data_IF_254670079298
#
_entry.id   IF_254670079298
#
_cell.length_a   1.000
_cell.length_b   1.000
_cell.length_c   1.000
_cell.angle_alpha   90.00
_cell.angle_beta   90.00
_cell.angle_gamma   90.00
#
_symmetry.space_group_name_H-M   'P 1'
#
loop_
_entity.id
_entity.type
_entity.pdbx_description
1 polymer ?
#
# COMPACT_ATOMS: atom_id res chain seq x y z
N UNK A 1 -8.17 2.35 30.77
CA UNK A 1 -8.94 1.37 30.02
C UNK A 1 -7.98 -0.25 29.98
N UNK A 2 -7.15 0.15 29.04
CA UNK A 2 -6.38 -1.09 29.16
C UNK A 2 -6.04 -1.63 30.78
N UNK A 3 -4.56 -0.65 31.04
CA UNK A 3 -4.69 -0.35 32.34
C UNK A 3 -5.00 -1.01 33.47
N UNK A 4 -5.98 -0.61 33.23
CA UNK A 4 -7.38 -0.91 34.36
C UNK A 4 -7.70 -2.07 34.29
N UNK A 5 -8.01 -2.71 33.27
CA UNK A 5 -8.43 -4.29 33.08
C UNK A 5 -7.18 -4.76 33.06
N UNK A 6 -5.69 -4.65 33.16
CA UNK A 6 -4.96 -5.59 33.44
C UNK A 6 -4.42 -5.46 34.91
N UNK A 7 -4.84 -4.34 35.55
CA UNK A 7 -4.70 -4.54 37.26
C UNK A 7 -5.70 -5.22 37.69
N UNK A 8 -6.88 -5.53 37.56
CA UNK A 8 -8.32 -6.42 37.75
C UNK A 8 -7.48 -7.86 37.33
N UNK A 9 -7.19 -8.64 36.47
CA UNK A 9 -6.98 -9.78 35.86
C UNK A 9 -5.47 -10.27 36.85
N UNK A 10 -6.06 -11.91 37.44
CA UNK A 10 -4.82 -12.48 37.89
C UNK A 10 -3.64 -12.97 37.16
N UNK A 11 -2.64 -12.55 37.11
CA UNK A 11 -1.66 -12.75 36.29
C UNK A 11 -0.76 -13.64 37.07
N UNK A 12 -1.05 -14.76 37.88
CA UNK A 12 -0.54 -15.87 38.88
C UNK A 12 -0.62 -16.97 37.41
N UNK A 13 0.71 -17.82 37.32
CA UNK A 13 0.70 -19.01 36.77
C UNK A 13 1.22 -19.90 37.90
N UNK A 14 0.09 -21.15 37.71
CA UNK A 14 0.69 -21.92 38.45
C UNK A 14 2.58 -22.39 38.45
N UNK A 15 3.41 -22.74 38.98
CA UNK A 15 4.85 -23.01 39.08
C UNK A 15 5.22 -24.43 38.49
N UNK A 16 3.87 -25.46 39.00
CA UNK A 16 3.84 -26.54 38.41
C UNK A 16 3.40 -27.20 37.23
N UNK A 17 3.29 -26.28 36.38
CA UNK A 17 2.81 -26.28 34.65
C UNK A 17 3.66 -26.35 33.76
N UNK A 18 3.63 -27.51 33.14
CA UNK A 18 4.91 -27.31 31.97
C UNK A 18 4.85 -25.92 31.36
N UNK A 19 6.44 -25.79 30.89
CA UNK A 19 6.75 -24.37 30.31
C UNK A 19 5.60 -23.92 29.13
N UNK A 20 5.39 -25.14 28.44
CA UNK A 20 3.90 -25.35 27.25
C UNK A 20 2.85 -25.10 27.92
N UNK A 21 2.63 -25.08 29.05
CA UNK A 21 1.07 -24.91 29.66
C UNK A 21 1.09 -23.35 30.26
N UNK A 22 2.20 -23.37 30.88
CA UNK A 22 2.32 -21.92 31.29
C UNK A 22 2.42 -20.80 30.50
N UNK A 23 2.86 -21.06 29.43
CA UNK A 23 3.22 -20.03 27.95
C UNK A 23 1.54 -19.90 27.56
N UNK A 24 1.21 -20.97 27.36
CA UNK A 24 -0.20 -20.64 26.61
C UNK A 24 -1.29 -20.41 27.71
N UNK A 25 -1.08 -20.55 29.05
CA UNK A 25 -2.36 -19.68 29.85
C UNK A 25 -2.39 -18.50 30.21
N UNK A 26 -0.32 -18.38 29.63
CA UNK A 26 0.04 -16.64 29.74
C UNK A 26 -0.45 -16.14 28.39
N UNK A 27 -1.03 -16.66 27.39
CA UNK A 27 -0.81 -15.66 25.72
C UNK A 27 -2.47 -15.80 26.06
N UNK A 28 -3.06 -16.63 26.61
CA UNK A 28 -4.64 -16.52 26.29
C UNK A 28 -5.19 -15.67 27.49
N UNK A 29 -4.62 -15.54 28.67
CA UNK A 29 -4.76 -14.53 29.38
C UNK A 29 -4.33 -12.98 28.95
N UNK A 30 -3.69 -12.90 28.71
CA UNK A 30 -2.79 -11.65 27.69
C UNK A 30 -3.81 -11.30 26.46
N UNK A 31 -3.95 -12.53 25.47
CA UNK A 31 -5.49 -11.93 25.01
C UNK A 31 -6.51 -11.29 24.88
N UNK A 32 -7.29 -12.05 26.17
CA UNK A 32 -8.15 -11.62 27.02
C UNK A 32 -8.16 -9.91 27.07
N UNK A 33 -6.98 -9.95 27.86
CA UNK A 33 -6.79 -7.93 28.26
C UNK A 33 -7.14 -7.57 27.30
N UNK A 34 -6.14 -7.79 26.41
CA UNK A 34 -5.56 -6.75 25.22
C UNK A 34 -6.72 -6.84 23.69
N UNK A 35 -6.86 -7.80 23.82
CA UNK A 35 -8.12 -8.06 22.05
C UNK A 35 -9.21 -6.84 22.57
N UNK A 36 -9.55 -6.89 23.44
CA UNK A 36 -11.05 -5.78 23.23
C UNK A 36 -10.58 -4.09 23.21
N UNK A 37 -9.17 -4.08 23.12
CA UNK A 37 -8.73 -2.43 23.36
C UNK A 37 -7.38 -2.44 21.87
N UNK A 38 -7.44 -3.56 21.17
CA UNK A 38 -7.02 -3.95 19.75
C UNK A 38 -8.11 -3.12 19.03
N UNK A 39 -7.66 -2.32 18.23
CA UNK A 39 -8.96 -1.62 17.05
C UNK A 39 -8.40 -2.41 16.01
N UNK A 40 -9.21 -3.73 16.06
CA UNK A 40 -8.89 -4.58 14.46
C UNK A 40 -9.37 -3.74 13.06
N UNK A 41 -8.40 -3.29 12.98
CA UNK A 41 -9.03 -2.22 11.62
C UNK A 41 -8.36 -3.33 10.59
N UNK A 42 -9.10 -3.84 9.95
CA UNK A 42 -8.73 -4.51 8.12
C UNK A 42 -7.31 -3.01 7.51
N UNK A 43 -6.55 -3.28 7.92
CA UNK A 43 -5.44 -2.12 6.76
C UNK A 43 -6.69 -2.16 5.61
N UNK A 44 -7.20 -0.81 5.12
CA UNK A 44 -7.56 -0.66 3.91
C UNK A 44 -6.70 -0.48 3.17
N UNK A 45 -6.64 -1.53 1.78
CA UNK A 45 -5.80 -2.02 1.07
C UNK A 45 -5.88 -0.75 -0.20
N UNK A 46 -4.81 0.32 0.17
CA UNK A 46 -4.36 1.12 -0.24
C UNK A 46 -4.80 1.37 -1.57
N UNK A 47 -5.82 2.28 -2.12
CA UNK A 47 -6.75 1.71 -3.86
C UNK A 47 -5.50 2.32 -4.88
N UNK A 48 -4.63 1.51 -5.28
CA UNK A 48 -3.67 1.52 -6.09
C UNK A 48 -4.42 3.03 -6.64
N UNK A 49 -3.94 4.23 -6.48
CA UNK A 49 -4.56 5.50 -7.10
C UNK A 49 -5.24 6.11 -8.67
N UNK A 50 -4.22 4.92 -9.64
CA UNK A 50 -4.11 5.10 -10.35
C UNK A 50 -4.42 3.02 -10.83
N UNK A 51 -5.07 2.55 -11.45
CA UNK A 51 -5.87 1.18 -12.27
C UNK A 51 -4.42 0.93 -12.97
N UNK A 52 -4.52 1.92 -14.63
CA UNK A 52 -3.28 1.57 -14.44
C UNK A 52 -1.19 1.30 -14.50
N UNK A 53 -1.43 1.79 -13.60
CA UNK A 53 -0.38 1.58 -12.80
C UNK A 53 0.43 0.03 -12.43
N UNK A 54 0.91 -0.30 -13.34
CA UNK A 54 1.06 -2.02 -13.11
C UNK A 54 2.49 -1.96 -12.08
N UNK A 55 3.12 -3.18 -11.84
CA UNK A 55 4.67 -3.65 -11.51
C UNK A 55 5.97 -2.87 -11.72
N UNK A 56 5.83 -2.93 -13.44
CA UNK A 56 6.69 -2.53 -14.28
C UNK A 56 6.74 -1.18 -14.59
N UNK A 57 5.86 -0.30 -14.22
CA UNK A 57 5.83 1.04 -14.67
C UNK A 57 6.03 1.69 -13.27
N UNK A 58 5.92 1.18 -11.49
CA UNK A 58 6.61 0.85 -10.84
C UNK A 58 7.91 0.77 -10.49
N UNK A 59 8.64 -0.34 -11.32
CA UNK A 59 10.04 -0.70 -10.94
C UNK A 59 10.73 0.31 -12.24
N UNK A 60 10.15 1.08 -13.45
CA UNK A 60 10.23 2.34 -14.07
C UNK A 60 10.04 3.13 -13.23
N UNK A 61 9.73 3.67 -12.45
CA UNK A 61 9.17 5.10 -11.69
C UNK A 61 10.45 4.94 -10.52
N UNK A 62 10.99 3.80 -9.77
CA UNK A 62 12.04 3.86 -8.81
C UNK A 62 13.09 4.05 -9.61
N UNK A 63 13.51 3.33 -10.49
CA UNK A 63 14.69 3.50 -11.71
C UNK A 63 14.70 4.97 -11.92
N UNK A 64 13.54 6.07 -12.59
CA UNK A 64 13.74 7.39 -12.83
C UNK A 64 14.44 7.90 -11.53
N UNK A 65 13.50 7.59 -10.44
CA UNK A 65 14.41 8.04 -9.00
C UNK A 65 15.86 7.71 -8.63
N UNK A 66 16.13 6.82 -9.21
CA UNK A 66 17.43 6.37 -9.00
C UNK A 66 18.29 7.35 -9.89
N UNK A 67 17.97 7.36 -11.08
CA UNK A 67 18.47 7.92 -12.10
C UNK A 67 18.86 9.56 -11.75
N UNK A 68 17.29 9.66 -11.42
CA UNK A 68 17.84 11.58 -10.49
C UNK A 68 18.56 11.86 -9.55
N UNK A 69 18.49 10.95 -8.09
CA UNK A 69 19.43 11.33 -7.46
C UNK A 69 21.03 11.15 -7.87
N UNK A 70 20.88 10.64 -8.79
CA UNK A 70 22.57 10.35 -9.42
C UNK A 70 23.00 11.29 -10.42
N UNK A 71 22.04 11.89 -10.90
CA UNK A 71 22.26 13.26 -11.55
C UNK A 71 22.07 14.07 -11.18
N UNK A 72 21.48 14.07 -9.87
CA UNK A 72 21.42 15.88 -8.90
C UNK A 72 22.74 15.70 -8.50
N UNK A 73 23.62 14.48 -7.50
CA UNK A 73 24.96 14.33 -7.36
C UNK A 73 25.99 14.77 -8.00
N UNK A 74 26.05 14.34 -9.14
CA UNK A 74 26.99 14.00 -10.33
C UNK A 74 27.26 15.41 -11.27
N UNK A 75 25.64 16.22 -11.21
CA UNK A 75 25.79 17.10 -12.42
C UNK A 75 26.25 17.23 -13.63
N UNK A 76 26.34 15.69 -14.02
CA UNK A 76 27.02 15.64 -15.66
C UNK A 76 25.99 15.31 -16.37
N UNK A 77 26.25 15.88 -17.75
CA UNK A 77 25.59 16.20 -18.78
C UNK A 77 25.16 14.24 -19.68
N UNK A 78 25.72 13.55 -19.24
CA UNK A 78 25.48 11.92 -19.58
C UNK A 78 24.88 11.62 -18.48
N UNK A 79 24.72 11.77 -17.18
CA UNK A 79 23.72 11.59 -16.34
C UNK A 79 22.31 12.14 -16.24
N UNK A 80 22.48 13.25 -16.53
CA UNK A 80 21.65 14.03 -17.01
C UNK A 80 21.02 13.36 -18.31
N UNK A 81 21.18 13.71 -19.70
CA UNK A 81 20.52 12.40 -20.65
C UNK A 81 20.04 11.54 -20.53
N UNK A 82 20.95 10.57 -19.40
CA UNK A 82 20.06 9.13 -18.91
C UNK A 82 18.69 9.37 -18.24
N UNK A 83 18.72 9.93 -17.22
CA UNK A 83 17.56 10.55 -16.22
C UNK A 83 17.00 10.98 -17.51
N UNK A 84 16.76 12.11 -18.85
CA UNK A 84 15.86 12.45 -19.69
C UNK A 84 14.97 10.96 -20.06
N UNK A 85 16.26 10.10 -20.65
CA UNK A 85 15.80 9.06 -21.27
C UNK A 85 14.81 8.02 -20.49
N UNK A 86 14.88 7.53 -19.64
CA UNK A 86 13.92 7.66 -18.68
C UNK A 86 13.00 8.06 -17.72
N UNK A 87 13.28 8.86 -17.60
CA UNK A 87 11.99 9.57 -17.58
C UNK A 87 10.95 10.30 -18.96
N UNK A 88 10.85 9.62 -20.60
CA UNK A 88 10.47 9.94 -21.12
C UNK A 88 10.16 8.67 -21.41
N UNK A 89 10.78 7.75 -21.83
CA UNK A 89 10.21 6.03 -21.44
C UNK A 89 9.15 5.30 -20.53
N UNK A 90 8.94 5.98 -19.25
CA UNK A 90 8.04 6.63 -18.15
C UNK A 90 7.24 6.92 -18.37
N UNK A 91 6.86 8.20 -19.19
CA UNK A 91 6.11 8.91 -19.29
C UNK A 91 5.16 8.36 -20.84
N UNK A 92 5.80 7.70 -21.54
CA UNK A 92 4.79 7.07 -22.85
C UNK A 92 4.65 5.70 -21.70
N UNK A 93 4.81 5.11 -21.09
CA UNK A 93 4.83 3.50 -20.40
C UNK A 93 3.64 3.94 -19.70
N UNK A 94 3.76 4.67 -19.16
CA UNK A 94 2.05 5.66 -18.18
C UNK A 94 1.20 6.06 -19.11
N UNK A 95 1.71 7.05 -20.38
CA UNK A 95 0.33 7.52 -21.19
C UNK A 95 -0.54 6.11 -21.80
N UNK A 96 0.33 4.98 -22.41
CA UNK A 96 -0.01 3.72 -23.00
C UNK A 96 -1.06 2.98 -22.16
N UNK A 97 -0.66 2.65 -20.81
CA UNK A 97 -1.32 1.82 -19.95
C UNK A 97 -2.32 2.64 -19.27
N UNK A 98 -2.60 4.22 -19.53
CA UNK A 98 -3.35 4.81 -19.40
C UNK A 98 -4.76 4.58 -20.28
N UNK A 99 -4.31 5.03 -21.69
CA UNK A 99 -5.03 4.44 -22.73
C UNK A 99 -5.89 3.09 -23.15
N UNK A 100 -4.54 2.40 -22.47
CA UNK A 100 -4.96 0.71 -22.48
C UNK A 100 -6.29 0.53 -21.59
N UNK A 101 -5.86 1.16 -20.46
CA UNK A 101 -7.30 1.32 -19.61
C UNK A 101 -8.48 2.00 -19.91
N UNK A 102 -8.33 3.12 -20.13
CA UNK A 102 -9.84 3.91 -20.69
C UNK A 102 -10.21 3.05 -22.21
N UNK A 103 -9.59 2.60 -23.04
CA UNK A 103 -10.19 1.94 -23.56
C UNK A 103 -10.46 0.14 -23.34
N UNK A 104 -10.70 -0.49 -22.72
CA UNK A 104 -11.17 -1.14 -21.79
C UNK A 104 -12.09 -0.59 -21.16
N UNK A 105 -11.91 0.29 -20.42
CA UNK A 105 -13.16 1.21 -19.48
C UNK A 105 -14.43 1.13 -20.17
N UNK A 106 -14.13 1.58 -21.69
CA UNK A 106 -14.94 2.27 -22.99
C UNK A 106 -15.57 0.87 -23.47
N UNK A 107 -15.08 0.04 -23.73
CA UNK A 107 -15.45 -0.93 -24.36
C UNK A 107 -16.37 -1.58 -23.15
N UNK A 108 -16.25 -1.88 -21.83
CA UNK A 108 -17.22 -2.07 -20.20
C UNK A 108 -17.97 -1.14 -20.38
N UNK A 109 -18.44 -0.30 -21.11
CA UNK A 109 -19.48 1.05 -20.61
C UNK A 109 -20.89 -0.01 -20.76
N UNK A 110 -20.94 -0.05 -21.91
CA UNK A 110 -22.24 -0.77 -22.17
C UNK A 110 -22.72 -1.77 -20.86
N UNK A 111 -21.91 -2.35 -20.21
CA UNK A 111 -22.00 -3.39 -18.90
C UNK A 111 -22.22 -3.13 -17.39
N UNK A 112 -21.17 -2.19 -17.74
CA UNK A 112 -20.93 -1.30 -16.18
C UNK A 112 -20.86 -0.08 -16.79
N UNK A 113 -21.78 0.79 -16.45
CA UNK A 113 -22.01 2.47 -16.76
C UNK A 113 -20.88 3.34 -15.50
N UNK A 114 -21.56 2.65 -14.56
CA UNK A 114 -21.22 3.54 -12.64
C UNK A 114 -19.18 3.51 -12.89
N UNK A 115 -18.49 2.55 -13.37
CA UNK A 115 -17.26 2.76 -14.04
C UNK A 115 -16.65 3.84 -14.01
N UNK A 116 -17.56 4.15 -15.63
CA UNK A 116 -17.22 5.48 -16.70
C UNK A 116 -17.37 6.66 -15.43
N UNK A 117 -18.49 6.80 -15.00
CA UNK A 117 -19.16 7.78 -14.00
C UNK A 117 -17.61 7.58 -12.92
N UNK A 118 -17.24 7.07 -12.09
CA UNK A 118 -16.02 6.59 -11.01
C UNK A 118 -15.20 7.23 -11.55
N UNK A 119 -14.78 7.16 -12.86
CA UNK A 119 -13.58 7.01 -13.78
C UNK A 119 -13.15 8.99 -14.17
N UNK A 120 -14.58 9.23 -14.44
CA UNK A 120 -14.53 10.58 -14.73
C UNK A 120 -14.80 11.50 -13.51
N UNK A 121 -15.70 11.03 -12.62
CA UNK A 121 -15.93 11.89 -11.59
C UNK A 121 -14.12 11.78 -10.27
N UNK A 122 -13.59 10.62 -11.03
CA UNK A 122 -12.28 10.92 -10.07
C UNK A 122 -11.27 12.02 -11.28
N UNK A 123 -11.33 11.46 -12.53
CA UNK A 123 -10.64 13.15 -13.02
C UNK A 123 -11.17 14.17 -12.62
N UNK A 124 -11.96 14.61 -12.79
CA UNK A 124 -12.59 15.80 -12.50
C UNK A 124 -12.55 16.57 -11.08
N UNK A 125 -11.92 15.81 -10.19
CA UNK A 125 -11.79 15.77 -9.06
C UNK A 125 -10.72 16.92 -8.89
N UNK A 126 -10.75 17.96 -8.98
CA UNK A 126 -9.87 19.27 -9.04
C UNK A 126 -9.11 19.39 -7.22
N UNK A 127 -7.82 18.89 -7.06
CA UNK A 127 -7.47 19.50 -5.45
C UNK A 127 -6.66 20.28 -5.93
#
# INVERSE_FOLDING_TARGET
AINSAASTENWQIDSKASVQEAWTLFRQLYNRVTQPYIPWTVPKKKKHEHPWIGRDIRRLLRQKKKCWDVAIRLGTAGTMERYRSIRNECITKIREAQRKYEMQLAESALKQPKRIFSYINYRTRIH
#
